data_IF_648295363130
#
_entry.id   IF_648295363130
#
_cell.length_a   1.000
_cell.length_b   1.000
_cell.length_c   1.000
_cell.angle_alpha   90.00
_cell.angle_beta   90.00
_cell.angle_gamma   90.00
#
_symmetry.space_group_name_H-M   'P 1'
#
loop_
_entity.id
_entity.type
_entity.pdbx_description
1 polymer ?
#
# COMPACT_ATOMS: atom_id res chain seq x y z
N UNK A 1 -6.93 18.88 -2.86
CA UNK A 1 -6.25 17.66 -3.09
C UNK A 1 -7.43 16.33 -2.76
N UNK A 2 -8.26 15.65 -3.76
CA UNK A 2 -9.11 14.49 -2.98
C UNK A 2 -8.04 13.87 -2.60
N UNK A 3 -8.79 13.23 -1.56
CA UNK A 3 -7.73 11.97 -0.86
C UNK A 3 -8.06 10.75 -1.49
N UNK A 4 -7.29 10.22 -2.46
CA UNK A 4 -8.04 9.03 -3.06
C UNK A 4 -8.01 8.02 -2.22
N UNK A 5 -7.67 8.02 -1.09
CA UNK A 5 -8.01 6.91 -0.34
C UNK A 5 -9.72 7.00 0.40
N UNK A 6 -10.07 8.29 0.64
CA UNK A 6 -11.53 8.41 0.61
C UNK A 6 -12.15 8.30 -0.60
N UNK A 7 -12.09 8.38 -1.62
CA UNK A 7 -12.94 8.49 -2.51
C UNK A 7 -12.76 7.25 -2.88
N UNK A 8 -11.75 6.02 -2.99
CA UNK A 8 -12.34 4.43 -2.88
C UNK A 8 -13.09 4.14 -1.75
N UNK A 9 -12.74 4.59 -0.18
CA UNK A 9 -13.91 4.34 0.36
C UNK A 9 -15.40 4.63 0.84
N UNK A 10 -15.34 5.36 -0.04
CA UNK A 10 -17.24 5.77 -0.62
C UNK A 10 -16.78 4.96 -1.28
N UNK A 11 -16.43 4.97 -2.72
CA UNK A 11 -16.70 3.82 -4.07
C UNK A 11 -17.59 2.27 -2.97
N UNK A 12 -16.46 1.86 -2.11
CA UNK A 12 -16.66 0.90 -1.36
C UNK A 12 -17.56 0.57 -0.82
N UNK A 13 -17.92 1.72 0.05
CA UNK A 13 -19.31 2.49 1.12
C UNK A 13 -20.62 1.85 0.38
N UNK A 14 -21.03 2.20 -1.28
CA UNK A 14 -21.49 1.94 -2.05
C UNK A 14 -21.73 0.06 -2.94
N UNK A 15 -20.82 -0.48 -2.47
CA UNK A 15 -20.75 -1.71 -2.27
C UNK A 15 -20.21 -2.03 -3.91
N UNK A 16 -19.96 -0.78 -4.45
CA UNK A 16 -18.67 -1.09 -5.53
C UNK A 16 -17.00 -1.15 -5.24
N UNK A 17 -16.63 -1.00 -6.40
CA UNK A 17 -14.71 -0.94 -6.24
C UNK A 17 -14.23 -0.84 -7.43
N UNK A 18 -12.88 -0.01 -6.88
CA UNK A 18 -12.15 0.02 -8.22
C UNK A 18 -10.59 -0.37 -8.07
N UNK A 19 -10.12 -1.10 -9.38
CA UNK A 19 -8.90 -1.82 -9.29
C UNK A 19 -8.09 -1.49 -10.39
N UNK A 20 -6.41 -1.85 -10.14
CA UNK A 20 -5.54 -1.59 -11.21
C UNK A 20 -5.72 -3.29 -12.18
N UNK A 21 -5.87 -2.88 -13.53
CA UNK A 21 -5.76 -4.63 -14.27
C UNK A 21 -4.57 -4.03 -15.01
N UNK A 22 -3.53 -4.73 -15.13
CA UNK A 22 -1.86 -3.57 -15.15
C UNK A 22 -2.14 -2.12 -15.42
N UNK A 23 -2.32 -1.57 -16.11
CA UNK A 23 -2.17 0.14 -16.76
C UNK A 23 -3.87 0.87 -16.44
N UNK A 24 -4.43 -0.29 -16.43
CA UNK A 24 -5.64 0.28 -16.87
C UNK A 24 -6.47 -0.01 -14.90
N UNK A 25 -7.65 1.47 -15.07
CA UNK A 25 -8.69 1.00 -14.05
C UNK A 25 -9.54 0.50 -14.23
N UNK A 26 -10.26 -0.39 -13.50
CA UNK A 26 -11.17 -0.96 -13.65
C UNK A 26 -12.89 -1.28 -12.13
N UNK A 27 -13.57 -0.71 -13.05
CA UNK A 27 -14.57 -0.25 -11.50
C UNK A 27 -15.36 -1.50 -11.82
N UNK A 28 -15.54 -2.23 -10.58
CA UNK A 28 -16.35 -3.09 -10.16
C UNK A 28 -17.66 -3.30 -9.63
N UNK A 29 -19.04 -3.74 -10.22
CA UNK A 29 -20.41 -3.24 -9.80
C UNK A 29 -20.71 -1.49 -10.13
N UNK A 30 -20.28 -1.20 -11.05
CA UNK A 30 -20.22 0.31 -11.49
C UNK A 30 -21.82 0.36 -11.30
N UNK A 31 -22.70 -0.03 -11.25
CA UNK A 31 -24.38 -0.13 -11.49
C UNK A 31 -24.72 1.03 -9.84
N UNK A 32 -23.95 0.22 -9.11
CA UNK A 32 -24.00 0.68 -7.46
C UNK A 32 -24.06 2.03 -7.50
N UNK A 33 -23.31 3.02 -7.85
CA UNK A 33 -22.46 4.19 -7.78
C UNK A 33 -23.30 5.40 -8.05
N UNK A 34 -23.63 6.21 -7.65
CA UNK A 34 -24.53 7.12 -8.31
C UNK A 34 -24.19 8.09 -9.52
N UNK A 35 -25.20 8.79 -10.16
CA UNK A 35 -24.87 9.44 -11.12
C UNK A 35 -23.67 10.53 -10.94
N UNK A 36 -23.03 10.52 -12.26
CA UNK A 36 -21.48 11.42 -11.84
C UNK A 36 -20.95 11.06 -11.28
N UNK A 37 -20.71 9.71 -10.76
CA UNK A 37 -20.02 9.21 -10.26
C UNK A 37 -18.49 8.62 -10.94
N UNK A 38 -18.83 7.93 -11.95
CA UNK A 38 -17.66 7.65 -12.91
C UNK A 38 -17.00 9.01 -13.54
N UNK A 39 -17.90 9.91 -13.74
CA UNK A 39 -16.80 11.11 -14.28
C UNK A 39 -15.88 11.56 -13.24
N UNK A 40 -16.29 11.70 -11.81
CA UNK A 40 -15.59 12.09 -10.71
C UNK A 40 -14.58 10.90 -10.62
N UNK A 41 -14.66 9.65 -10.75
CA UNK A 41 -13.96 8.85 -10.83
C UNK A 41 -12.85 9.24 -11.64
N UNK A 42 -13.44 9.44 -13.53
CA UNK A 42 -12.25 9.50 -14.33
C UNK A 42 -11.39 10.37 -14.13
N UNK A 43 -11.87 11.55 -13.33
CA UNK A 43 -11.18 13.16 -13.32
C UNK A 43 -10.12 12.82 -12.01
N UNK A 44 -9.96 11.98 -10.75
CA UNK A 44 -9.25 11.30 -9.95
C UNK A 44 -8.63 10.01 -10.73
N UNK A 45 -8.70 9.54 -11.33
CA UNK A 45 -8.38 8.19 -11.69
C UNK A 45 -6.59 8.23 -11.99
N UNK A 46 -5.66 9.08 -11.96
CA UNK A 46 -4.37 9.09 -11.98
C UNK A 46 -4.18 9.09 -10.38
N UNK A 47 -4.65 9.61 -9.70
CA UNK A 47 -4.92 9.81 -8.27
C UNK A 47 -4.87 8.50 -7.59
N UNK A 48 -5.89 8.02 -8.01
CA UNK A 48 -6.81 6.34 -7.39
C UNK A 48 -5.63 5.57 -8.11
N UNK A 49 -4.89 5.28 -9.34
CA UNK A 49 -3.99 4.59 -10.03
C UNK A 49 -2.65 4.70 -9.09
N UNK A 50 -2.06 5.93 -8.90
CA UNK A 50 -1.47 6.28 -7.72
C UNK A 50 -1.25 5.32 -6.81
N UNK A 51 -2.35 6.05 -6.14
CA UNK A 51 -2.98 5.11 -4.71
C UNK A 51 -2.97 3.65 -4.61
N UNK A 52 -3.36 3.35 -5.09
CA UNK A 52 -3.91 1.62 -5.57
C UNK A 52 -2.31 1.11 -5.97
N UNK A 53 -1.23 1.56 -6.12
CA UNK A 53 -0.18 1.14 -6.95
C UNK A 53 0.39 1.26 -5.54
N UNK A 54 0.63 1.95 -4.90
CA UNK A 54 1.23 2.30 -3.30
C UNK A 54 0.64 1.08 -2.39
N UNK A 55 -0.60 1.12 -2.63
CA UNK A 55 -1.36 0.09 -1.79
C UNK A 55 -1.05 -1.47 -1.95
N UNK A 56 -1.26 -1.44 -3.19
CA UNK A 56 -0.47 -3.27 -3.87
C UNK A 56 0.69 -3.21 -3.57
N UNK A 57 1.75 -2.45 -3.59
CA UNK A 57 3.07 -2.43 -3.22
C UNK A 57 3.49 -3.05 -1.70
N UNK A 58 2.69 -2.29 -0.53
CA UNK A 58 2.36 -2.60 0.52
C UNK A 58 1.80 -3.81 0.88
N UNK A 59 0.76 -4.47 0.34
CA UNK A 59 0.43 -5.25 0.54
C UNK A 59 1.19 -6.54 0.48
N UNK A 60 1.88 -6.93 -0.77
CA UNK A 60 3.05 -7.69 -1.41
C UNK A 60 4.16 -7.57 -0.76
N UNK A 61 4.40 -6.55 -0.43
CA UNK A 61 6.11 -6.45 0.82
C UNK A 61 5.81 -6.79 1.96
N UNK A 62 4.17 -6.48 2.49
CA UNK A 62 4.08 -7.23 3.91
C UNK A 62 3.51 -8.70 3.33
N UNK A 63 2.99 -9.39 2.76
CA UNK A 63 2.85 -10.28 2.40
C UNK A 63 4.43 -11.18 2.36
N UNK A 64 5.45 -10.64 1.66
CA UNK A 64 6.50 -11.53 1.49
C UNK A 64 7.72 -11.56 3.23
N UNK A 65 7.49 -10.26 4.03
CA UNK A 65 7.97 -10.16 5.05
C UNK A 65 7.10 -11.26 5.65
N UNK A 66 5.90 -11.61 5.71
CA UNK A 66 5.34 -12.20 6.52
C UNK A 66 5.45 -13.68 6.20
N UNK A 67 5.23 -14.49 5.10
CA UNK A 67 5.26 -15.96 4.37
C UNK A 67 7.13 -16.22 4.27
N UNK A 68 7.96 -15.35 3.72
CA UNK A 68 9.11 -15.85 3.72
C UNK A 68 10.24 -15.01 4.19
N UNK A 69 9.53 -14.34 5.11
CA UNK A 69 10.31 -13.88 6.26
C UNK A 69 9.85 -13.84 7.63
N UNK A 70 8.48 -15.10 7.76
CA UNK A 70 8.36 -15.62 8.77
C UNK A 70 7.65 -15.26 9.97
N UNK A 71 7.91 -13.53 9.58
CA UNK A 71 6.97 -12.75 11.01
C UNK A 71 5.53 -13.31 10.56
N UNK A 72 4.44 -12.56 11.87
CA UNK A 72 2.76 -12.78 11.95
C UNK A 72 2.87 -11.44 11.09
N UNK A 73 1.29 -11.83 10.31
CA UNK A 73 1.15 -10.46 9.97
C UNK A 73 0.78 -9.19 10.23
N UNK A 74 0.41 -8.98 11.75
CA UNK A 74 0.98 -7.35 12.15
C UNK A 74 2.63 -6.95 12.43
N UNK A 75 3.02 -7.61 12.31
CA UNK A 75 4.54 -7.33 12.67
C UNK A 75 5.10 -7.38 11.56
N UNK A 76 4.81 -7.89 9.77
CA UNK A 76 5.32 -7.79 8.43
C UNK A 76 4.60 -6.21 8.33
N UNK A 77 3.60 -5.98 8.76
CA UNK A 77 2.73 -4.73 8.25
C UNK A 77 3.64 -3.59 9.14
N UNK A 78 3.68 -3.28 10.19
CA UNK A 78 4.53 -2.77 10.70
C UNK A 78 6.34 -2.51 10.33
N UNK A 79 6.44 -3.64 10.08
CA UNK A 79 8.33 -3.44 9.35
C UNK A 79 7.80 -2.61 7.92
N UNK A 80 6.78 -3.15 7.13
CA UNK A 80 6.71 -3.05 5.62
C UNK A 80 6.02 -0.85 5.82
N UNK A 81 5.47 -0.45 7.15
CA UNK A 81 5.30 1.03 7.14
C UNK A 81 6.67 1.40 7.43
N UNK A 82 7.62 1.03 8.25
CA UNK A 82 8.38 1.30 8.80
C UNK A 82 10.01 1.74 7.31
N UNK A 83 10.04 0.87 6.29
CA UNK A 83 10.42 0.29 5.52
C UNK A 83 10.27 1.43 4.17
N UNK A 84 8.80 1.93 3.99
CA UNK A 84 8.26 2.89 3.03
C UNK A 84 7.65 4.34 3.77
N UNK A 85 8.51 4.34 5.02
CA UNK A 85 8.26 5.60 5.54
C UNK A 85 9.01 6.94 4.64
N UNK A 86 9.52 7.57 4.78
CA UNK A 86 9.75 9.30 4.42
C UNK A 86 10.81 9.33 5.99
N UNK A 87 12.12 9.65 5.66
CA UNK A 87 12.68 10.34 6.76
C UNK A 87 12.14 11.26 7.66
N UNK A 88 12.73 11.33 8.77
CA UNK A 88 11.85 12.01 9.47
C UNK A 88 12.35 13.26 9.59
N UNK A 89 12.40 14.59 9.76
CA UNK A 89 11.68 15.85 9.23
C UNK A 89 13.56 16.58 10.21
N UNK A 90 14.26 16.21 10.76
CA UNK A 90 15.43 16.08 11.36
C UNK A 90 16.64 15.01 10.96
N UNK A 91 15.98 14.21 10.04
CA UNK A 91 17.41 13.35 9.57
C UNK A 91 17.63 13.96 8.54
N UNK A 92 19.05 13.45 7.79
CA UNK A 92 18.97 13.46 6.39
C UNK A 92 18.50 12.49 5.44
N UNK A 93 18.38 12.42 4.36
CA UNK A 93 17.67 11.34 3.92
C UNK A 93 18.74 10.34 3.64
N UNK A 94 19.93 10.50 3.58
CA UNK A 94 21.38 9.69 3.18
C UNK A 94 21.27 8.95 4.51
N UNK A 95 21.03 9.33 5.53
CA UNK A 95 21.24 8.69 7.13
C UNK A 95 20.14 7.94 6.78
N UNK A 96 19.16 8.39 6.94
CA UNK A 96 18.05 7.11 6.94
C UNK A 96 17.77 6.55 6.03
N UNK A 97 18.32 6.48 4.59
CA UNK A 97 18.08 5.45 4.07
C UNK A 97 19.38 4.29 4.04
N UNK A 98 20.24 4.71 5.12
CA UNK A 98 21.46 3.42 5.64
C UNK A 98 21.05 3.31 7.10
N UNK A 99 20.33 3.88 7.06
CA UNK A 99 19.81 2.93 8.60
C UNK A 99 18.42 1.80 8.71
N UNK A 100 17.91 2.45 7.41
CA UNK A 100 16.60 1.37 7.08
C UNK A 100 17.56 -0.07 6.33
N UNK A 101 18.52 0.31 5.34
CA UNK A 101 19.40 -0.78 4.95
C UNK A 101 20.28 -1.30 5.97
N UNK A 102 20.77 -0.96 6.86
CA UNK A 102 20.94 -1.92 8.27
C UNK A 102 20.23 -2.46 9.16
N UNK A 103 18.88 -1.70 9.23
CA UNK A 103 18.36 -2.61 9.76
C UNK A 103 17.32 -3.90 9.31
N UNK A 104 17.62 -3.59 7.55
CA UNK A 104 17.04 -5.07 6.86
C UNK A 104 18.20 -6.39 7.18
N UNK A 105 19.12 -5.55 6.80
CA UNK A 105 20.29 -6.51 7.45
C UNK A 105 20.21 -7.47 8.24
N UNK A 106 19.95 -6.73 9.39
CA UNK A 106 20.17 -7.15 10.75
C UNK A 106 19.02 -8.20 10.64
N UNK A 107 17.54 -7.81 10.40
CA UNK A 107 16.52 -9.02 10.29
C UNK A 107 16.58 -9.94 9.05
N UNK A 108 17.59 -10.38 8.10
CA UNK A 108 17.85 -11.30 7.37
C UNK A 108 19.03 -11.99 7.82
N UNK A 109 19.75 -11.84 9.02
CA UNK A 109 20.76 -12.42 10.21
C UNK A 109 19.98 -12.81 11.04
N UNK A 110 18.63 -12.47 11.44
CA UNK A 110 18.12 -13.53 12.72
C UNK A 110 17.44 -14.58 12.07
N UNK A 111 17.79 -15.75 12.91
CA UNK A 111 17.15 -17.11 12.45
C UNK A 111 15.79 -16.51 12.41
N UNK A 112 15.00 -16.38 11.76
CA UNK A 112 13.05 -16.83 11.99
C UNK A 112 12.69 -18.33 12.33
N UNK A 113 12.53 -18.18 13.58
CA UNK A 113 11.63 -19.25 14.07
C UNK A 113 10.24 -19.72 13.08
N UNK A 114 10.75 -20.77 12.39
CA UNK A 114 9.43 -21.70 11.72
C UNK A 114 8.47 -21.78 12.59
N UNK A 115 7.59 -21.29 12.38
CA UNK A 115 5.73 -21.14 12.69
C UNK A 115 5.59 -22.71 12.50
N UNK A 116 5.49 -23.51 13.56
CA UNK A 116 5.34 -24.95 13.89
C UNK A 116 3.75 -25.11 13.40
#
# INVERSE_FOLDING_TARGET
>A
MADAGKILDRIRAHGANVMLDGPKLVIVNREKLPAGALDFIRQHGKEIAAFLGTESEFEERAAIIEFDGGLSRPAAEYLTHLLLSSAPTDISPADWTWFVGKASQVLDSVPMRSAA
#
